data_IF_396621781728
#
_entry.id   IF_396621781728
#
_cell.length_a   1.000
_cell.length_b   1.000
_cell.length_c   1.000
_cell.angle_alpha   90.00
_cell.angle_beta   90.00
_cell.angle_gamma   90.00
#
_symmetry.space_group_name_H-M   'P 1'
#
loop_
_entity.id
_entity.type
_entity.pdbx_description
1 polymer ?
#
# COMPACT_ATOMS: atom_id res chain seq x y z
N UNK A 1 -3.79 15.45 3.35
CA UNK A 1 -3.24 14.32 3.99
C UNK A 1 -2.79 13.02 2.43
N UNK A 2 -1.54 13.12 2.63
CA UNK A 2 -1.03 11.93 1.46
C UNK A 2 -0.59 10.68 2.21
N UNK A 3 -1.59 9.40 1.19
CA UNK A 3 -2.04 8.24 1.89
C UNK A 3 -0.74 7.50 1.25
N UNK A 4 -0.35 6.40 1.75
CA UNK A 4 0.22 5.34 0.99
C UNK A 4 -0.69 4.19 1.46
N UNK A 5 -1.35 3.34 0.82
CA UNK A 5 -2.03 1.73 0.82
C UNK A 5 -1.30 0.76 1.44
N UNK A 6 -1.50 -0.37 2.31
CA UNK A 6 -0.21 -1.73 2.16
C UNK A 6 -1.07 -2.52 1.09
N UNK A 7 -0.84 -3.65 0.66
CA UNK A 7 -1.43 -4.46 -0.16
C UNK A 7 -2.70 -4.70 0.18
N UNK A 8 -3.04 -5.20 1.50
CA UNK A 8 -4.79 -5.33 2.00
C UNK A 8 -5.73 -4.39 1.99
N UNK A 9 -4.25 -3.35 2.53
CA UNK A 9 -5.97 -1.76 2.07
C UNK A 9 -5.98 -1.51 0.72
N UNK A 10 -5.71 -1.68 0.37
CA UNK A 10 -5.35 -1.62 -1.61
C UNK A 10 -6.57 -2.89 -2.27
N UNK A 11 -6.64 -4.06 -1.62
CA UNK A 11 -7.15 -4.72 -1.70
C UNK A 11 -9.07 -5.12 -1.28
N UNK A 12 -8.83 -4.64 -0.27
CA UNK A 12 -10.11 -4.63 0.20
C UNK A 12 -11.21 -3.47 -0.07
N UNK A 13 -10.04 -2.13 -0.34
CA UNK A 13 -10.60 -0.98 -0.88
C UNK A 13 -11.20 -1.32 -2.76
N UNK A 14 -10.57 -2.21 -3.16
CA UNK A 14 -10.98 -2.03 -4.66
C UNK A 14 -12.24 -3.33 -4.60
N UNK A 15 -12.48 -4.02 -3.24
CA UNK A 15 -13.21 -5.08 -3.40
C UNK A 15 -14.41 -4.31 -2.27
N UNK A 16 -14.05 -3.47 -2.10
CA UNK A 16 -15.27 -2.99 -1.30
C UNK A 16 -15.73 -4.07 0.03
N UNK A 17 -14.21 -4.66 0.50
CA UNK A 17 -14.37 -5.17 1.93
C UNK A 17 -14.78 -4.89 3.06
N UNK A 18 -15.56 -5.49 3.66
CA UNK A 18 -15.70 -4.49 5.22
C UNK A 18 -14.51 -4.41 6.48
N UNK A 19 -13.32 -5.51 5.38
CA UNK A 19 -12.13 -5.18 6.69
C UNK A 19 -11.69 -3.98 6.62
N UNK A 20 -11.33 -3.27 5.50
CA UNK A 20 -10.92 -2.50 5.39
C UNK A 20 -12.33 -1.54 6.56
N UNK A 21 -11.55 -0.72 7.29
CA UNK A 21 -11.84 -0.16 8.37
C UNK A 21 -12.83 1.35 7.75
N UNK A 22 -13.81 2.01 8.58
CA UNK A 22 -14.83 2.83 8.23
C UNK A 22 -13.52 3.91 7.86
N UNK A 23 -12.88 4.44 9.20
CA UNK A 23 -11.67 5.71 8.83
C UNK A 23 -11.39 5.63 8.06
N UNK A 24 -10.58 4.49 7.24
CA UNK A 24 -10.04 4.08 6.67
C UNK A 24 -10.41 4.32 5.26
N UNK A 25 -11.66 3.74 4.47
CA UNK A 25 -12.11 3.97 3.99
C UNK A 25 -12.60 5.57 3.44
N UNK A 26 -13.12 6.43 4.50
CA UNK A 26 -13.27 7.73 4.51
C UNK A 26 -12.12 8.51 4.23
N UNK A 27 -11.23 8.34 4.39
CA UNK A 27 -9.53 8.71 4.26
C UNK A 27 -9.57 8.74 2.40
N UNK A 28 -9.29 7.56 2.24
CA UNK A 28 -8.86 7.38 0.67
C UNK A 28 -10.30 7.70 -0.22
N UNK A 29 -11.51 8.10 0.47
CA UNK A 29 -12.61 8.00 -0.65
C UNK A 29 -12.61 9.81 -0.45
N UNK A 30 -11.96 10.55 0.61
CA UNK A 30 -11.59 11.94 0.53
C UNK A 30 -10.80 12.52 -0.21
N UNK A 31 -11.64 13.15 -1.60
CA UNK A 31 -11.03 13.61 -2.59
C UNK A 31 -9.32 15.02 -2.24
N UNK A 32 -9.77 15.33 -1.14
CA UNK A 32 -8.78 16.27 -0.55
C UNK A 32 -7.19 15.78 -0.18
N UNK A 33 -7.71 14.26 -0.03
CA UNK A 33 -6.64 13.60 0.36
C UNK A 33 -5.89 12.87 -0.97
N UNK A 34 -4.46 12.75 -1.33
CA UNK A 34 -4.22 12.52 -2.51
C UNK A 34 -3.81 10.28 -1.66
N UNK A 35 -3.78 9.66 -2.49
CA UNK A 35 -3.58 8.66 -2.30
C UNK A 35 -2.66 7.61 -3.15
N UNK A 36 -2.03 6.79 -2.80
CA UNK A 36 -0.72 6.35 -3.59
C UNK A 36 -0.90 4.64 -3.68
N UNK A 37 -0.70 3.81 -4.57
CA UNK A 37 -0.48 2.10 -4.81
C UNK A 37 1.22 2.18 -4.60
N UNK A 38 1.95 1.39 -3.93
CA UNK A 38 3.38 1.16 -4.37
C UNK A 38 3.78 0.27 -5.61
N UNK A 39 4.39 0.33 -6.31
CA UNK A 39 5.06 -0.53 -6.99
C UNK A 39 5.38 -1.89 -6.42
N UNK A 40 5.70 -1.80 -5.31
CA UNK A 40 6.26 -3.30 -4.50
C UNK A 40 4.87 -3.64 -3.76
N UNK A 41 3.68 -3.44 -3.98
CA UNK A 41 2.63 -4.03 -3.57
C UNK A 41 1.86 -4.15 -5.07
N UNK A 42 2.44 -3.87 -5.93
CA UNK A 42 1.70 -4.72 -7.52
C UNK A 42 2.97 -5.73 -7.78
N UNK A 43 3.90 -5.80 -7.07
CA UNK A 43 4.76 -6.91 -7.49
C UNK A 43 4.67 -8.50 -6.64
N UNK A 44 4.20 -7.92 -5.14
CA UNK A 44 3.70 -8.79 -4.05
C UNK A 44 2.43 -9.57 -4.77
N UNK A 45 1.56 -8.86 -5.39
CA UNK A 45 -0.26 -9.52 -5.68
C UNK A 45 0.20 -9.96 -7.19
N UNK A 46 1.43 -9.63 -7.97
CA UNK A 46 1.87 -10.13 -8.92
C UNK A 46 2.69 -11.76 -8.34
N UNK A 47 3.29 -11.81 -8.04
CA UNK A 47 3.87 -13.65 -7.23
C UNK A 47 3.00 -13.87 -6.45
N UNK A 48 1.69 -13.30 -5.77
CA UNK A 48 0.81 -13.92 -5.21
C UNK A 48 0.00 -14.73 -5.88
N UNK A 49 -0.73 -14.24 -6.98
CA UNK A 49 -1.26 -14.53 -8.10
C UNK A 49 -0.42 -15.50 -9.12
N UNK A 50 0.46 -15.34 -9.57
CA UNK A 50 1.49 -16.65 -10.08
C UNK A 50 1.25 -17.88 -9.71
N UNK A 51 1.80 -17.79 -7.74
CA UNK A 51 1.58 -19.01 -7.16
C UNK A 51 0.37 -19.51 -6.54
N UNK A 52 -0.76 -19.16 -7.16
CA UNK A 52 -2.21 -19.13 -6.61
C UNK A 52 -2.53 -18.87 -5.60
N UNK A 53 -1.86 -17.80 -4.89
CA UNK A 53 -1.91 -17.66 -3.36
C UNK A 53 -3.12 -16.55 -3.05
N UNK A 54 -3.34 -16.04 -4.35
CA UNK A 54 -4.01 -14.91 -4.77
C UNK A 54 -5.26 -15.07 -5.92
N UNK A 55 -5.83 -14.94 -5.83
CA UNK A 55 -7.37 -14.35 -7.20
C UNK A 55 -8.15 -13.37 -7.06
N UNK A 56 -7.93 -12.22 -8.12
CA UNK A 56 -8.91 -11.53 -8.54
C UNK A 56 -9.84 -12.02 -9.00
N UNK A 57 -11.00 -10.97 -9.41
CA UNK A 57 -12.10 -11.15 -10.19
C UNK A 57 -12.23 -10.68 -11.76
N UNK A 58 -10.86 -9.87 -12.12
CA UNK A 58 -10.53 -9.53 -13.01
C UNK A 58 -8.92 -9.34 -13.54
N UNK A 59 -7.97 -9.22 -14.67
CA UNK A 59 -6.84 -9.59 -14.60
C UNK A 59 -6.20 -8.12 -13.90
N UNK A 60 -5.17 -8.11 -13.49
CA UNK A 60 -4.48 -7.45 -12.33
C UNK A 60 -3.91 -6.06 -12.88
N UNK A 61 -3.89 -5.96 -13.83
CA UNK A 61 -3.34 -4.92 -14.68
C UNK A 61 -4.79 -4.21 -15.25
N UNK A 62 -5.87 -4.61 -14.95
CA UNK A 62 -7.07 -3.79 -15.52
C UNK A 62 -7.10 -3.28 -14.14
N UNK A 63 -7.54 -4.23 -13.13
CA UNK A 63 -7.84 -3.94 -11.82
C UNK A 63 -7.36 -2.41 -11.26
N UNK A 64 -5.77 -2.32 -11.43
CA UNK A 64 -5.12 -1.21 -10.94
C UNK A 64 -5.66 -0.32 -11.58
N UNK A 65 -5.31 -0.86 -13.27
CA UNK A 65 -5.32 0.63 -13.94
C UNK A 65 -7.40 1.36 -13.98
N UNK A 66 -8.24 0.77 -13.29
CA UNK A 66 -9.43 1.08 -12.90
C UNK A 66 -9.48 1.67 -11.82
N UNK A 67 -8.88 1.68 -10.75
CA UNK A 67 -8.70 2.21 -9.62
C UNK A 67 -7.84 3.18 -9.45
N UNK A 68 -6.99 3.53 -10.76
CA UNK A 68 -6.01 4.24 -10.58
C UNK A 68 -6.68 5.43 -11.36
N UNK A 69 -7.91 5.11 -12.79
CA UNK A 69 -9.13 5.83 -13.35
C UNK A 69 -10.08 6.53 -12.49
N UNK A 70 -10.95 5.72 -11.90
CA UNK A 70 -11.93 5.70 -10.75
C UNK A 70 -11.95 6.58 -9.48
N UNK A 71 -10.22 6.23 -9.00
CA UNK A 71 -10.23 6.57 -7.31
C UNK A 71 -8.72 7.99 -7.00
N UNK A 72 -8.73 8.04 -8.94
CA UNK A 72 -7.39 9.13 -8.65
C UNK A 72 -6.22 8.65 -7.88
N UNK A 73 -6.02 7.44 -7.81
CA UNK A 73 -4.41 6.67 -7.17
C UNK A 73 -3.79 6.84 -8.08
N UNK A 74 -2.37 7.11 -7.51
CA UNK A 74 -0.77 7.59 -8.01
C UNK A 74 -0.11 6.14 -7.55
N UNK A 75 0.56 5.96 -8.79
CA UNK A 75 1.50 4.99 -9.02
C UNK A 75 2.85 5.21 -7.68
N UNK A 76 3.25 5.11 -6.87
CA UNK A 76 4.70 4.98 -6.31
C UNK A 76 5.48 4.32 -6.74
N UNK A 77 6.64 4.97 -7.50
CA UNK A 77 7.39 3.68 -7.53
C UNK A 77 8.73 3.79 -6.58
N UNK A 78 9.46 2.90 -6.97
CA UNK A 78 10.92 2.12 -5.98
C UNK A 78 11.73 3.44 -6.58
N UNK A 79 12.03 3.94 -5.90
CA UNK A 79 13.77 5.05 -6.15
C UNK A 79 14.50 4.30 -5.45
N UNK A 80 16.23 4.67 -6.01
CA UNK A 80 17.39 3.98 -5.16
C UNK A 80 17.14 4.70 -3.91
N UNK A 81 16.39 6.13 -3.40
CA UNK A 81 16.37 6.64 -2.36
C UNK A 81 15.67 5.69 -1.32
N UNK A 82 14.50 5.15 -1.74
CA UNK A 82 13.71 3.94 -1.11
C UNK A 82 14.81 2.89 -0.78
N UNK A 83 15.54 2.50 -1.44
CA UNK A 83 16.13 1.15 -1.43
C UNK A 83 17.55 1.29 0.13
N UNK A 84 17.97 2.88 -0.79
CA UNK A 84 18.81 3.13 0.92
C UNK A 84 18.29 3.51 2.17
N UNK A 85 17.38 3.95 2.27
CA UNK A 85 17.10 4.33 3.43
C UNK A 85 15.85 1.94 4.47
N UNK A 86 15.55 1.46 3.40
CA UNK A 86 15.22 -0.17 3.64
C UNK A 86 16.17 -0.63 4.01
N UNK A 87 17.77 -0.38 3.34
CA UNK A 87 18.84 -0.94 4.02
C UNK A 87 19.03 -0.54 5.77
N UNK A 88 18.78 0.57 6.02
CA UNK A 88 18.67 1.19 7.00
C UNK A 88 17.68 0.67 8.07
N UNK A 89 16.93 0.10 7.92
CA UNK A 89 15.57 0.33 8.64
C UNK A 89 15.61 -1.00 9.56
N UNK A 90 15.23 -0.96 10.97
CA UNK A 90 14.71 -1.76 11.95
C UNK A 90 14.30 -3.39 11.46
N UNK A 91 14.47 -4.46 12.02
CA UNK A 91 14.40 -5.73 11.54
C UNK A 91 12.89 -6.21 12.51
N UNK A 92 12.30 -5.36 12.82
CA UNK A 92 11.25 -5.70 13.28
C UNK A 92 10.06 -6.17 12.45
N UNK A 93 10.30 -5.96 11.37
CA UNK A 93 8.71 -7.01 10.16
C UNK A 93 10.36 -7.67 9.03
N UNK A 94 9.67 -8.84 9.12
CA UNK A 94 10.43 -9.39 7.62
C UNK A 94 10.02 -9.36 6.18
N UNK A 95 8.78 -9.08 6.15
CA UNK A 95 8.36 -9.25 4.79
C UNK A 95 8.70 -7.58 4.05
N UNK A 96 9.64 -8.22 3.12
CA UNK A 96 9.99 -7.58 2.24
C UNK A 96 9.40 -6.32 1.50
N UNK A 97 7.83 -6.63 1.00
CA UNK A 97 6.84 -5.56 0.31
C UNK A 97 6.95 -4.95 1.60
N UNK A 98 6.20 -4.74 2.54
CA UNK A 98 5.76 -4.29 3.53
C UNK A 98 7.05 -3.46 4.13
N UNK A 99 8.46 -3.80 4.42
CA UNK A 99 9.72 -2.85 4.32
C UNK A 99 9.63 -2.28 3.61
N UNK A 100 9.73 -2.56 2.23
CA UNK A 100 9.55 -0.86 0.95
C UNK A 100 8.47 -0.26 1.08
N UNK A 101 7.30 -0.60 1.53
CA UNK A 101 6.62 0.54 2.13
C UNK A 101 6.59 1.39 3.15
N UNK A 102 7.05 0.85 4.16
CA UNK A 102 7.54 1.94 5.33
C UNK A 102 8.75 2.37 4.96
N UNK A 103 9.85 2.06 3.78
CA UNK A 103 10.62 3.07 3.34
C UNK A 103 10.59 4.08 2.43
N UNK A 104 9.45 4.21 2.07
CA UNK A 104 9.02 4.89 0.85
C UNK A 104 7.66 5.60 1.54
N UNK A 105 7.36 4.98 2.88
CA UNK A 105 6.25 6.20 3.42
C UNK A 105 7.28 7.13 4.34
N UNK A 106 8.80 6.69 4.80
CA UNK A 106 9.60 7.32 5.38
C UNK A 106 10.68 8.36 4.51
N UNK A 107 10.76 8.17 3.12
CA UNK A 107 11.07 9.22 2.30
C UNK A 107 10.24 10.16 1.56
N UNK A 108 9.44 10.07 1.47
CA UNK A 108 8.02 10.49 0.45
C UNK A 108 7.08 11.20 1.82
N UNK A 109 7.79 10.85 3.23
CA UNK A 109 6.58 11.68 3.83
C UNK A 109 5.25 11.55 3.79
N UNK A 110 4.85 10.00 4.18
CA UNK A 110 3.45 9.66 3.82
C UNK A 110 2.81 8.67 4.71
N UNK A 111 1.23 8.82 5.20
CA UNK A 111 0.83 8.27 5.85
C UNK A 111 0.26 7.02 5.58
N UNK A 112 0.69 5.91 6.19
CA UNK A 112 0.33 4.53 5.82
C UNK A 112 -0.99 3.74 6.32
N UNK A 113 -1.48 3.41 5.27
CA UNK A 113 -3.10 3.16 5.46
C UNK A 113 -2.74 1.19 5.74
N UNK A 114 -3.33 0.70 7.05
CA UNK A 114 -2.86 -0.50 7.59
C UNK A 114 -3.28 -0.79 8.39
N UNK A 115 -3.63 -2.36 8.82
CA UNK A 115 -4.53 -2.59 10.19
C UNK A 115 -2.90 -3.83 10.57
N UNK A 116 -2.23 -4.00 10.35
CA UNK A 116 -1.09 -4.35 10.60
C UNK A 116 -0.06 -3.93 12.06
N UNK A 117 -0.60 -4.11 13.04
CA UNK A 117 0.59 -3.90 14.11
C UNK A 117 2.32 -3.93 13.64
N UNK A 118 2.30 -4.65 12.87
CA UNK A 118 4.20 -4.76 12.81
C UNK A 118 4.63 -2.99 12.50
N UNK A 119 3.87 -2.73 11.87
CA UNK A 119 3.95 -1.05 10.97
C UNK A 119 4.05 0.00 12.45
N UNK A 120 3.56 -0.42 13.49
CA UNK A 120 3.62 0.81 14.46
C UNK A 120 5.13 0.58 15.31
N UNK A 121 5.99 -0.23 14.74
CA UNK A 121 7.56 -0.43 15.35
C UNK A 121 8.39 0.38 14.77
N UNK A 122 7.58 1.26 13.36
CA UNK A 122 8.65 1.62 12.56
C UNK A 122 8.15 3.10 12.82
N UNK A 123 8.88 4.13 12.38
CA UNK A 123 8.77 5.54 12.57
C UNK A 123 8.04 5.92 11.25
N UNK A 124 6.61 6.02 11.56
CA UNK A 124 6.02 6.33 10.36
C UNK A 124 4.47 6.72 10.91
N UNK A 125 3.53 7.37 10.31
CA UNK A 125 2.02 7.70 10.59
C UNK A 125 1.35 6.52 9.79
N UNK A 126 0.74 5.96 10.94
CA UNK A 126 -0.53 4.86 10.75
C UNK A 126 -2.25 5.12 10.87
N UNK A 127 -2.48 5.01 9.67
CA UNK A 127 -3.63 5.02 9.41
C UNK A 127 -4.77 4.05 9.82
N UNK A 128 -5.63 3.90 10.24
CA UNK A 128 -6.66 2.41 10.72
C UNK A 128 -8.01 3.02 11.15
#
# INVERSE_FOLDING_TARGET
MQLLLDTHSFLWFAGGNDRLSRKAREAIEDTSNAAYLSMASLWEMAIKINIGKLELPKPLGRLVSEQIRENEFEMLRSEVEHFGTYTALPLHHRDPFDRMIIAQAQVENLSVVSKDGAFADYDIDLLW
#
